data_IF_101041123375
#
_entry.id   IF_101041123375
#
_cell.length_a   1.000
_cell.length_b   1.000
_cell.length_c   1.000
_cell.angle_alpha   90.00
_cell.angle_beta   90.00
_cell.angle_gamma   90.00
#
_symmetry.space_group_name_H-M   'P 1'
#
loop_
_entity.id
_entity.type
_entity.pdbx_description
1 polymer ?
#
# COMPACT_ATOMS: atom_id res chain seq x y z
N UNK A 1 3.86 -10.83 21.19
CA UNK A 1 3.30 -11.78 20.47
C UNK A 1 3.58 -11.21 18.98
N UNK A 2 4.47 -12.23 17.59
CA UNK A 2 4.92 -11.82 16.80
C UNK A 2 3.69 -11.69 15.67
N UNK A 3 3.43 -10.82 15.29
CA UNK A 3 2.06 -9.96 14.45
C UNK A 3 2.60 -10.54 13.33
N UNK A 4 2.14 -11.51 12.38
CA UNK A 4 2.24 -11.55 10.73
C UNK A 4 3.01 -10.08 10.28
N UNK A 5 3.67 -9.85 9.68
CA UNK A 5 4.33 -8.48 9.08
C UNK A 5 3.04 -8.51 7.76
N UNK A 6 2.93 -9.55 6.89
CA UNK A 6 1.66 -9.24 5.79
C UNK A 6 0.22 -9.03 6.45
N UNK A 7 -0.08 -9.53 7.78
CA UNK A 7 -1.32 -9.02 8.24
C UNK A 7 -1.53 -7.91 8.90
N UNK A 8 -0.14 -6.88 9.46
CA UNK A 8 0.14 -6.21 10.07
C UNK A 8 -0.12 -4.96 7.86
N UNK A 9 0.92 -5.14 7.64
CA UNK A 9 0.35 -4.55 6.33
C UNK A 9 -0.80 -4.47 5.37
N UNK A 10 -1.75 -5.52 5.03
CA UNK A 10 -3.35 -5.23 5.42
C UNK A 10 -3.91 -4.94 6.07
N UNK A 11 -3.93 -4.47 7.25
CA UNK A 11 -4.40 -3.82 8.04
C UNK A 11 -4.35 -2.32 7.66
N UNK A 12 -2.52 -2.15 7.79
CA UNK A 12 -2.92 -0.48 7.24
C UNK A 12 -2.98 -0.07 5.99
N UNK A 13 -2.87 -1.10 4.90
CA UNK A 13 -4.14 -0.55 3.77
C UNK A 13 -5.40 -0.33 4.07
N UNK A 14 -5.83 -1.49 4.78
CA UNK A 14 -7.46 -1.04 4.93
C UNK A 14 -7.72 0.06 5.31
N UNK A 15 -7.02 0.73 6.40
CA UNK A 15 -7.00 2.38 7.23
C UNK A 15 -7.13 3.23 6.10
N UNK A 16 -6.50 3.47 4.41
CA UNK A 16 -6.44 4.11 3.64
C UNK A 16 -7.37 4.27 3.32
N UNK A 17 -8.27 3.11 2.75
CA UNK A 17 -9.22 3.38 2.39
C UNK A 17 -10.40 3.90 3.10
N UNK A 18 -10.18 4.26 4.21
CA UNK A 18 -11.33 5.16 5.31
C UNK A 18 -10.28 5.94 6.23
N UNK A 19 -9.30 7.19 5.15
CA UNK A 19 -8.47 7.85 5.52
C UNK A 19 -9.18 8.49 7.12
N UNK A 20 -7.81 8.40 8.00
CA UNK A 20 -8.61 9.92 8.94
C UNK A 20 -8.22 10.82 8.96
N UNK A 21 -9.51 11.56 8.52
CA UNK A 21 -9.90 12.98 8.68
C UNK A 21 -8.75 14.02 9.22
N UNK A 22 -8.16 13.67 10.60
CA UNK A 22 -7.31 15.20 10.81
C UNK A 22 -6.36 14.89 10.00
N UNK A 23 -5.49 13.64 9.40
CA UNK A 23 -3.88 13.90 9.19
C UNK A 23 -4.01 13.53 7.68
N UNK A 24 -3.08 14.36 6.78
CA UNK A 24 -3.49 14.41 5.31
C UNK A 24 -2.88 13.08 4.75
N UNK A 25 -3.53 12.58 4.12
CA UNK A 25 -3.57 11.24 3.41
C UNK A 25 -2.05 10.94 2.51
N UNK A 26 -1.33 12.16 2.01
CA UNK A 26 0.20 11.97 2.14
C UNK A 26 0.70 11.80 3.43
N UNK A 27 0.89 11.92 4.25
CA UNK A 27 1.43 11.41 5.25
C UNK A 27 1.21 10.07 5.88
N UNK A 28 -0.18 9.71 6.07
CA UNK A 28 -0.72 8.34 6.39
C UNK A 28 0.18 7.29 5.50
N UNK A 29 0.21 7.85 4.34
CA UNK A 29 1.17 7.13 3.15
C UNK A 29 1.63 7.08 3.27
N UNK A 30 3.22 8.07 3.37
CA UNK A 30 4.71 8.17 3.82
C UNK A 30 4.50 7.64 5.58
N UNK A 31 3.97 7.10 5.99
CA UNK A 31 4.42 6.67 7.80
C UNK A 31 3.99 5.10 7.09
N UNK A 32 3.34 4.63 6.35
CA UNK A 32 2.89 3.24 5.59
C UNK A 32 4.54 2.72 4.99
N UNK A 33 4.94 3.84 3.88
CA UNK A 33 5.90 3.40 3.11
C UNK A 33 7.03 3.07 4.12
N UNK A 34 7.70 4.07 5.08
CA UNK A 34 8.18 3.84 5.98
C UNK A 34 8.13 2.71 6.90
N UNK A 35 7.13 2.34 7.58
CA UNK A 35 7.18 0.79 7.94
C UNK A 35 7.31 -0.16 7.47
N UNK A 36 6.84 -0.08 6.14
CA UNK A 36 7.09 -1.10 5.08
C UNK A 36 8.63 -1.19 4.91
N UNK A 37 9.71 -0.44 4.39
CA UNK A 37 10.85 -0.45 4.31
C UNK A 37 11.38 -1.07 5.57
N UNK A 38 11.26 -0.37 6.96
CA UNK A 38 11.14 -1.19 8.02
C UNK A 38 11.41 -2.49 8.25
N UNK A 39 9.78 -2.68 7.78
CA UNK A 39 9.59 -4.44 7.95
C UNK A 39 10.24 -5.47 7.05
N UNK A 40 9.82 -5.14 5.79
CA UNK A 40 10.43 -6.12 4.78
C UNK A 40 11.78 -5.76 3.88
N UNK A 41 12.20 -4.41 3.87
CA UNK A 41 13.43 -4.43 3.19
C UNK A 41 14.50 -4.00 4.18
N UNK A 42 14.46 -4.31 5.07
CA UNK A 42 15.77 -4.18 5.97
C UNK A 42 16.74 -5.45 5.98
N UNK A 43 16.34 -6.53 5.96
CA UNK A 43 16.63 -7.73 6.25
C UNK A 43 16.74 -8.94 5.49
N UNK A 44 18.38 -9.51 4.83
CA UNK A 44 18.12 -10.33 3.51
C UNK A 44 17.65 -11.45 4.46
N UNK A 45 16.48 -11.31 3.98
CA UNK A 45 15.58 -12.60 4.36
C UNK A 45 15.58 -13.73 3.45
N UNK A 46 15.82 -14.69 3.56
CA UNK A 46 15.62 -16.41 2.96
C UNK A 46 14.22 -16.33 2.63
N UNK A 47 13.18 -15.13 1.43
CA UNK A 47 12.23 -15.30 1.14
C UNK A 47 12.04 -16.38 -0.25
N UNK A 48 10.94 -16.70 -0.65
CA UNK A 48 11.02 -17.29 -2.15
C UNK A 48 11.08 -16.04 -3.26
N UNK A 49 11.40 -16.49 -4.35
CA UNK A 49 11.67 -15.77 -5.07
C UNK A 49 10.33 -14.82 -5.85
N UNK A 50 9.24 -15.85 -5.54
CA UNK A 50 7.99 -15.33 -5.52
C UNK A 50 7.67 -14.22 -5.10
N UNK A 51 7.98 -14.50 -3.51
CA UNK A 51 7.40 -12.98 -2.40
C UNK A 51 8.15 -12.03 -2.81
N UNK A 52 9.85 -12.25 -2.85
CA UNK A 52 10.81 -11.17 -3.15
C UNK A 52 10.12 -10.42 -4.21
N UNK A 53 9.57 -10.59 -5.59
CA UNK A 53 8.83 -10.32 -6.21
C UNK A 53 7.66 -9.47 -6.32
N UNK A 54 6.97 -10.19 -5.27
CA UNK A 54 5.64 -8.96 -4.85
C UNK A 54 6.02 -7.72 -3.51
N UNK A 55 6.55 -8.64 -2.98
CA UNK A 55 7.38 -6.97 -2.10
C UNK A 55 7.85 -5.99 -2.66
N UNK A 56 8.36 -6.51 -4.13
CA UNK A 56 9.11 -5.28 -5.10
C UNK A 56 8.09 -4.36 -5.36
N UNK A 57 6.98 -4.84 -6.18
CA UNK A 57 6.06 -5.06 -6.84
C UNK A 57 4.85 -4.02 -5.71
N UNK A 58 4.90 -4.16 -4.34
CA UNK A 58 4.45 -3.76 -3.30
C UNK A 58 5.02 -2.57 -2.64
N UNK A 59 6.35 -2.00 -3.00
CA UNK A 59 6.73 -1.18 -3.02
C UNK A 59 6.50 0.31 -3.88
N UNK A 60 7.00 -0.57 -5.41
CA UNK A 60 6.66 0.40 -5.98
C UNK A 60 5.32 0.95 -5.88
N UNK A 61 3.82 0.14 -5.66
CA UNK A 61 2.81 0.39 -5.73
C UNK A 61 2.67 1.83 -4.71
N UNK A 62 3.10 1.28 -3.19
CA UNK A 62 2.77 2.25 -2.75
C UNK A 62 3.92 3.59 -2.77
N UNK A 63 4.68 4.06 -3.65
CA UNK A 63 5.37 4.82 -3.94
C UNK A 63 4.38 5.41 -5.02
N UNK A 64 3.67 4.73 -5.99
CA UNK A 64 2.75 5.49 -6.88
C UNK A 64 1.73 6.25 -5.92
N UNK A 65 1.26 5.63 -5.10
CA UNK A 65 -0.15 5.38 -3.92
C UNK A 65 -0.06 6.92 -3.56
N UNK A 66 1.72 7.39 -2.98
CA UNK A 66 2.22 8.60 -2.54
C UNK A 66 2.02 9.65 -3.62
N UNK A 67 2.22 9.36 -4.96
CA UNK A 67 2.60 10.11 -5.50
C UNK A 67 1.07 10.94 -6.48
N UNK A 68 -0.26 9.79 -6.45
CA UNK A 68 -1.33 10.46 -6.52
C UNK A 68 -2.06 10.95 -5.28
N UNK A 69 -1.61 10.84 -4.29
CA UNK A 69 -1.71 11.48 -3.16
C UNK A 69 -1.38 12.69 -2.85
N UNK A 70 0.11 13.06 -3.25
CA UNK A 70 0.21 14.37 -3.52
C UNK A 70 -0.42 15.29 -4.59
N UNK A 71 -0.91 14.52 -5.79
CA UNK A 71 -1.91 14.88 -6.75
C UNK A 71 -3.07 15.60 -6.69
N UNK A 72 -3.76 14.75 -5.61
CA UNK A 72 -4.97 14.56 -5.49
C UNK A 72 -4.99 16.18 -4.59
N UNK A 73 -3.96 15.75 -3.38
CA UNK A 73 -3.49 17.17 -2.40
C UNK A 73 -3.66 18.65 -3.15
N UNK A 74 -2.71 18.54 -4.56
CA UNK A 74 -2.61 19.90 -5.57
C UNK A 74 -3.59 20.03 -6.26
N UNK A 75 -4.85 19.30 -7.11
CA UNK A 75 -5.93 19.10 -7.90
C UNK A 75 -6.89 20.12 -7.61
N UNK A 76 -7.19 21.70 -8.31
CA UNK A 76 -8.15 22.34 -8.24
C UNK A 76 -9.37 22.59 -8.81
N UNK A 77 -9.82 21.31 -9.77
CA UNK A 77 -11.13 20.84 -10.39
C UNK A 77 -11.73 19.88 -10.18
N UNK A 78 -12.88 19.10 -9.95
CA UNK A 78 -13.52 18.61 -9.27
C UNK A 78 -13.29 17.18 -10.45
N UNK A 79 -13.09 17.53 -11.55
CA UNK A 79 -12.65 16.59 -12.10
C UNK A 79 -11.67 15.63 -11.81
N UNK A 80 -10.33 16.43 -12.19
CA UNK A 80 -9.66 15.76 -12.09
C UNK A 80 -9.48 15.44 -10.51
N UNK A 81 -10.18 16.10 -9.31
CA UNK A 81 -9.89 15.37 -7.79
C UNK A 81 -10.51 13.93 -7.97
N UNK A 82 -11.69 13.63 -8.58
CA UNK A 82 -12.64 12.59 -8.89
C UNK A 82 -11.60 11.71 -9.40
N UNK A 83 -10.65 11.92 -10.76
CA UNK A 83 -9.83 10.88 -11.43
C UNK A 83 -8.81 10.43 -10.48
N UNK A 84 -8.34 11.11 -9.56
CA UNK A 84 -6.75 11.21 -8.86
C UNK A 84 -7.73 9.94 -7.56
N UNK A 85 -9.01 10.33 -6.80
CA UNK A 85 -9.21 9.49 -6.23
C UNK A 85 -9.70 8.25 -6.54
N UNK A 86 -10.30 7.87 -7.70
CA UNK A 86 -10.70 6.78 -8.85
C UNK A 86 -9.04 6.11 -8.61
N UNK A 87 -8.31 6.64 -9.11
CA UNK A 87 -6.51 6.04 -9.33
C UNK A 87 -6.25 5.68 -7.90
N UNK A 88 -6.54 6.22 -6.67
CA UNK A 88 -5.96 5.88 -5.08
C UNK A 88 -6.77 4.63 -4.89
N UNK A 89 -8.14 4.70 -5.30
CA UNK A 89 -8.92 3.12 -5.29
C UNK A 89 -8.31 2.22 -5.90
N UNK A 90 -8.35 2.25 -6.96
CA UNK A 90 -7.39 1.16 -7.91
C UNK A 90 -6.09 0.73 -7.67
N UNK A 91 -5.16 1.57 -6.66
CA UNK A 91 -4.25 1.49 -6.59
C UNK A 91 -4.28 0.43 -5.35
N UNK A 92 -5.15 0.72 -4.44
CA UNK A 92 -5.58 0.34 -3.16
C UNK A 92 -5.99 -0.86 -3.21
N UNK A 93 -6.77 -1.52 -4.23
CA UNK A 93 -7.44 -2.95 -4.73
C UNK A 93 -6.15 -3.70 -4.88
N UNK A 94 -5.71 -2.50 -5.70
CA UNK A 94 -4.03 -3.95 -6.14
C UNK A 94 -2.95 -3.89 -5.31
N UNK A 95 -3.18 -3.31 -4.46
CA UNK A 95 -2.22 -3.20 -3.19
C UNK A 95 -2.76 -4.50 -2.02
N UNK A 96 -4.29 -4.61 -2.09
CA UNK A 96 -4.94 -5.55 -1.51
C UNK A 96 -4.56 -7.26 -1.97
N UNK A 97 -4.97 -7.14 -3.18
CA UNK A 97 -4.44 -8.67 -3.66
C UNK A 97 -3.47 -8.67 -3.29
N UNK A 98 -2.20 -8.07 -4.08
CA UNK A 98 -1.14 -8.86 -3.74
C UNK A 98 -0.91 -9.08 -2.07
N UNK A 99 -1.23 -8.65 -1.36
CA UNK A 99 -1.26 -8.71 0.51
C UNK A 99 -2.16 -10.22 0.51
N UNK A 100 -3.14 -10.30 -0.13
CA UNK A 100 -3.95 -11.57 -0.26
C UNK A 100 -3.32 -12.56 -0.29
N UNK A 101 -2.69 -12.75 -1.52
CA UNK A 101 -1.68 -13.57 -2.20
C UNK A 101 -0.40 -13.91 -1.37
N UNK A 102 0.06 -12.79 -0.49
CA UNK A 102 1.55 -13.18 0.33
C UNK A 102 0.60 -13.77 1.80
N UNK A 103 -0.70 -13.49 2.06
CA UNK A 103 -1.17 -14.46 2.98
C UNK A 103 -1.94 -15.65 2.82
N UNK A 104 -2.12 -16.08 1.65
CA UNK A 104 -2.61 -17.13 1.11
C UNK A 104 -2.15 -17.23 -0.47
N UNK A 105 -0.79 -17.92 -0.24
CA UNK A 105 -0.09 -18.34 -1.47
C UNK A 105 -0.51 -19.56 -2.24
N UNK A 106 -1.08 -20.43 -1.67
CA UNK A 106 -2.19 -21.42 -2.25
C UNK A 106 -3.43 -21.18 -2.70
N UNK A 107 -3.70 -19.67 -2.31
CA UNK A 107 -5.35 -19.47 -2.73
C UNK A 107 -5.05 -19.13 -4.45
N UNK A 108 -5.31 -19.84 -5.43
CA UNK A 108 -4.93 -19.65 -6.73
C UNK A 108 -6.10 -19.56 -7.36
N UNK A 109 -7.36 -18.48 -6.98
CA UNK A 109 -8.55 -18.89 -7.78
C UNK A 109 -8.50 -17.36 -8.62
#
# INVERSE_FOLDING_TARGET
MSTNPYLDLQTRLQHLETPDPSTPLTVQINSLQQWFQQNFLGSESDRPDSEQSLLVEIHKQLRLLATDAAFLQTAKTPQTQQQRQQQIRDRLSTLNRYCNHLLNPDDNT
#
